data_IF_938864414219
#
_entry.id   IF_938864414219
#
_cell.length_a   1.000
_cell.length_b   1.000
_cell.length_c   1.000
_cell.angle_alpha   90.00
_cell.angle_beta   90.00
_cell.angle_gamma   90.00
#
_symmetry.space_group_name_H-M   'P 1'
#
loop_
_entity.id
_entity.type
_entity.pdbx_description
1 polymer ?
#
# COMPACT_ATOMS: atom_id res chain seq x y z
N UNK A 1 -6.84 4.59 19.54
CA UNK A 1 -6.84 5.25 18.67
C UNK A 1 -5.70 4.35 17.83
N UNK A 2 -5.93 4.41 16.16
CA UNK A 2 -5.72 3.27 15.29
C UNK A 2 -4.22 4.02 14.59
N UNK A 3 -4.50 4.88 14.75
CA UNK A 3 -3.19 5.62 13.99
C UNK A 3 -2.13 5.92 13.88
N UNK A 4 -1.48 6.13 12.64
CA UNK A 4 0.36 6.00 12.84
C UNK A 4 1.29 6.90 12.97
N UNK A 5 0.84 7.65 13.20
CA UNK A 5 1.70 8.93 13.74
C UNK A 5 2.27 9.28 14.66
N UNK A 6 3.23 9.79 14.66
CA UNK A 6 4.39 9.52 15.96
C UNK A 6 5.07 8.16 15.81
N UNK A 7 5.02 7.25 14.68
CA UNK A 7 6.41 5.97 14.93
C UNK A 7 5.52 5.30 14.91
N UNK A 8 3.95 5.42 15.47
CA UNK A 8 2.86 3.81 16.28
C UNK A 8 2.96 2.70 14.84
N UNK A 9 3.41 2.05 14.83
CA UNK A 9 3.29 0.46 14.42
C UNK A 9 1.94 0.40 13.70
N UNK A 10 1.76 -0.27 12.38
CA UNK A 10 0.50 -0.52 11.97
C UNK A 10 0.71 -2.60 11.76
N UNK A 11 -0.46 -2.90 12.00
CA UNK A 11 -0.64 -4.24 10.92
C UNK A 11 -1.62 -3.79 9.98
N UNK A 12 -1.33 -4.66 8.77
CA UNK A 12 -2.09 -4.77 7.51
C UNK A 12 -2.46 -5.97 6.92
N UNK A 13 -3.69 -6.25 6.19
CA UNK A 13 -3.86 -7.40 5.87
C UNK A 13 -2.64 -7.55 4.62
N UNK A 14 -2.73 -9.17 5.02
CA UNK A 14 -1.88 -9.70 3.51
C UNK A 14 -2.79 -10.64 2.39
N UNK A 15 -2.68 -9.51 1.57
CA UNK A 15 -3.77 -10.27 0.45
C UNK A 15 -3.34 -11.72 -0.45
N UNK A 16 -2.39 -11.57 -0.39
CA UNK A 16 -1.11 -12.97 -0.77
C UNK A 16 -0.32 -12.84 -0.36
N UNK A 17 -0.70 -13.95 0.06
CA UNK A 17 0.86 -14.78 0.94
C UNK A 17 2.10 -14.94 0.01
N UNK A 18 1.62 -15.64 -1.04
CA UNK A 18 2.58 -16.59 -2.06
C UNK A 18 3.40 -15.35 -2.85
N UNK A 19 2.56 -14.22 -3.10
CA UNK A 19 3.57 -13.33 -3.47
C UNK A 19 4.14 -12.44 -2.85
N UNK A 20 3.94 -12.30 -1.13
CA UNK A 20 4.52 -11.50 -0.77
C UNK A 20 5.91 -12.54 -0.38
N UNK A 21 5.63 -13.79 0.23
CA UNK A 21 7.04 -14.58 0.51
C UNK A 21 7.99 -14.82 -0.64
N UNK A 22 7.75 -14.51 -1.90
CA UNK A 22 8.71 -13.90 -3.21
C UNK A 22 9.24 -12.89 -2.93
N UNK A 23 7.95 -12.09 -3.11
CA UNK A 23 9.07 -10.74 -2.74
C UNK A 23 9.79 -10.04 -1.80
N UNK A 24 9.45 -10.58 -0.54
CA UNK A 24 10.42 -10.95 0.39
C UNK A 24 11.97 -11.31 0.08
N UNK A 25 11.97 -12.73 -0.40
CA UNK A 25 12.81 -13.74 -0.68
C UNK A 25 13.60 -13.01 -1.57
N UNK A 26 13.06 -12.27 -2.63
CA UNK A 26 13.68 -11.42 -3.57
C UNK A 26 14.61 -10.99 -3.02
N UNK A 27 13.87 -9.46 -2.52
CA UNK A 27 13.85 -8.27 -1.84
C UNK A 27 15.55 -8.79 -0.51
N UNK A 28 15.20 -9.88 -0.22
CA UNK A 28 16.83 -10.28 0.50
C UNK A 28 17.46 -10.44 0.03
N UNK A 29 17.71 -11.33 -0.89
CA UNK A 29 18.74 -11.95 -2.22
C UNK A 29 19.09 -10.45 -2.56
N UNK A 30 19.05 -9.83 -3.01
CA UNK A 30 18.97 -8.21 -3.82
C UNK A 30 20.03 -7.40 -2.88
N UNK A 31 19.32 -6.93 -1.43
CA UNK A 31 20.21 -6.94 -0.23
C UNK A 31 21.57 -7.40 -0.42
N UNK A 32 21.60 -8.48 -0.05
CA UNK A 32 22.58 -9.13 0.31
C UNK A 32 23.65 -8.72 -0.53
N UNK A 33 23.33 -8.82 -1.84
CA UNK A 33 24.57 -8.25 -2.93
C UNK A 33 24.92 -6.54 -2.88
N UNK A 34 23.78 -6.45 -2.48
CA UNK A 34 23.88 -4.66 -2.43
C UNK A 34 24.05 -4.01 -1.07
N UNK A 35 25.13 -4.89 -0.33
CA UNK A 35 25.72 -3.83 0.88
C UNK A 35 24.54 -3.60 2.19
N UNK A 36 23.24 -4.64 2.07
CA UNK A 36 22.13 -4.41 2.97
C UNK A 36 20.78 -3.37 2.21
N UNK A 37 21.14 -2.84 1.14
CA UNK A 37 20.81 -2.00 0.48
C UNK A 37 19.86 -2.02 0.02
N UNK A 38 18.47 -1.89 -0.98
CA UNK A 38 17.28 -2.40 -2.11
C UNK A 38 17.55 -1.67 -3.24
N UNK A 39 17.86 0.00 -3.21
CA UNK A 39 18.88 0.28 -4.08
C UNK A 39 19.81 1.25 -3.75
N UNK A 40 21.09 0.58 -4.02
CA UNK A 40 22.12 1.53 -3.48
C UNK A 40 22.26 2.46 -4.29
N UNK A 41 22.03 3.69 -3.50
CA UNK A 41 22.62 4.55 -4.38
C UNK A 41 23.63 5.68 -2.81
N UNK A 42 24.75 6.41 -3.07
CA UNK A 42 25.25 7.08 -1.75
C UNK A 42 24.15 7.89 -1.23
N UNK A 43 22.97 8.50 -1.73
CA UNK A 43 22.13 9.23 -0.95
C UNK A 43 20.66 8.83 -1.11
N UNK A 44 20.28 8.89 -0.39
CA UNK A 44 18.51 9.05 -0.17
C UNK A 44 17.67 9.88 -1.03
N UNK A 45 18.61 10.90 -1.37
CA UNK A 45 17.80 11.44 -2.80
C UNK A 45 17.79 10.83 -3.99
N UNK A 46 19.27 10.22 -4.01
CA UNK A 46 19.39 8.95 -5.35
C UNK A 46 18.80 8.08 -5.72
N UNK A 47 18.63 7.53 -4.19
CA UNK A 47 17.82 6.57 -4.52
C UNK A 47 16.88 6.51 -4.76
N UNK A 48 15.61 7.53 -4.13
CA UNK A 48 14.53 8.21 -4.61
C UNK A 48 14.15 7.98 -5.99
N UNK A 49 14.96 9.56 -6.24
CA UNK A 49 15.15 9.42 -7.80
C UNK A 49 15.07 8.26 -8.83
N UNK A 50 15.89 7.48 -8.60
CA UNK A 50 16.17 5.88 -8.84
C UNK A 50 14.77 4.69 -8.63
N UNK A 51 14.30 4.98 -7.65
CA UNK A 51 13.22 4.45 -7.64
C UNK A 51 12.12 4.96 -8.68
N UNK A 52 12.05 6.00 -8.29
CA UNK A 52 10.69 7.20 -9.26
C UNK A 52 11.11 6.93 -10.89
N UNK A 53 12.46 6.62 -11.11
CA UNK A 53 12.86 6.03 -12.72
C UNK A 53 12.14 4.38 -12.85
N UNK A 54 12.27 3.63 -12.13
CA UNK A 54 12.00 2.23 -12.10
C UNK A 54 10.57 2.34 -12.35
N UNK A 55 9.75 3.05 -11.12
CA UNK A 55 8.19 2.51 -11.53
C UNK A 55 7.51 3.61 -12.84
N UNK A 56 8.00 4.50 -12.95
CA UNK A 56 7.84 5.30 -14.23
C UNK A 56 8.32 4.46 -15.55
N UNK A 57 9.29 3.48 -16.10
CA UNK A 57 9.45 2.92 -16.61
C UNK A 57 9.21 1.44 -16.92
N UNK A 58 8.26 1.32 -15.70
CA UNK A 58 7.33 0.27 -15.36
C UNK A 58 6.34 0.83 -15.95
N UNK A 59 5.76 1.87 -16.42
CA UNK A 59 4.46 2.26 -16.77
C UNK A 59 3.42 3.18 -15.59
N UNK A 60 4.33 3.27 -14.15
CA UNK A 60 3.21 3.86 -12.87
C UNK A 60 4.04 5.27 -13.39
N UNK A 61 3.01 5.75 -14.34
CA UNK A 61 2.95 7.33 -14.61
C UNK A 61 1.71 7.62 -14.76
N UNK A 62 1.37 9.03 -14.68
CA UNK A 62 -0.03 9.76 -15.10
C UNK A 62 -0.71 9.47 -13.59
N UNK A 63 -2.04 8.89 -14.82
CA UNK A 63 -3.00 8.01 -14.07
C UNK A 63 -2.67 6.64 -13.17
N UNK A 64 -1.88 6.44 -13.10
CA UNK A 64 -1.04 5.04 -12.74
C UNK A 64 -0.08 5.64 -12.04
N UNK A 65 0.64 6.76 -11.39
CA UNK A 65 1.40 7.02 -10.30
C UNK A 65 1.08 6.32 -9.76
N UNK A 66 2.06 6.31 -8.69
CA UNK A 66 2.21 4.83 -7.73
C UNK A 66 1.02 4.80 -6.71
N UNK A 67 0.54 6.58 -6.43
CA UNK A 67 -0.95 6.30 -5.66
C UNK A 67 -1.57 5.63 -6.26
N UNK A 68 -2.29 5.34 -7.15
CA UNK A 68 -3.51 4.14 -7.97
C UNK A 68 -2.70 3.67 -7.18
N UNK A 69 -1.83 2.44 -7.03
CA UNK A 69 -1.61 1.13 -6.71
C UNK A 69 -1.95 1.12 -5.21
N UNK A 70 -2.31 2.32 -4.59
CA UNK A 70 -2.77 2.73 -2.99
C UNK A 70 -4.09 2.79 -3.31
N UNK A 71 -4.70 3.44 -4.14
CA UNK A 71 -6.46 3.43 -4.27
C UNK A 71 -6.64 1.09 -4.82
N UNK A 72 -5.88 0.83 -5.60
CA UNK A 72 -6.25 -0.66 -5.92
C UNK A 72 -5.93 -1.61 -4.73
N UNK A 73 -4.82 -1.28 -3.95
CA UNK A 73 -4.82 -2.01 -2.31
C UNK A 73 -6.15 -1.71 -2.07
N UNK A 74 -6.65 -0.67 -1.15
CA UNK A 74 -7.55 -0.08 -0.37
C UNK A 74 -8.79 -1.14 -1.25
N UNK A 75 -9.26 -1.19 -2.35
CA UNK A 75 -10.42 -1.81 -3.06
C UNK A 75 -10.33 -3.28 -2.90
N UNK A 76 -9.01 -3.65 -3.19
CA UNK A 76 -8.90 -5.37 -3.00
C UNK A 76 -8.83 -5.75 -1.77
N UNK A 77 -8.34 -4.70 -0.61
CA UNK A 77 -8.52 -5.04 1.09
C UNK A 77 -10.08 -5.09 1.55
N UNK A 78 -10.65 -4.03 0.95
CA UNK A 78 -12.15 -4.12 0.96
C UNK A 78 -13.37 -4.98 0.69
N UNK A 79 -12.80 -5.86 -0.52
CA UNK A 79 -13.01 -6.51 -1.35
C UNK A 79 -12.66 -8.06 0.05
N UNK A 80 -11.37 -8.06 0.46
CA UNK A 80 -11.41 -9.41 1.03
C UNK A 80 -12.15 -9.07 2.37
N UNK A 81 -12.39 -8.03 2.99
CA UNK A 81 -13.18 -7.73 3.92
C UNK A 81 -14.83 -7.97 4.20
N UNK A 82 -14.84 -7.49 3.08
CA UNK A 82 -16.30 -7.72 2.67
C UNK A 82 -16.56 -9.65 2.67
N UNK A 83 -15.83 -9.85 1.54
CA UNK A 83 -15.99 -10.94 1.84
C UNK A 83 -15.81 -12.10 2.73
N UNK A 84 -15.82 -11.72 4.02
CA UNK A 84 -15.19 -12.28 5.26
C UNK A 84 -16.81 -12.13 6.25
N UNK A 85 -17.37 -11.35 5.62
CA UNK A 85 -18.81 -11.00 6.00
C UNK A 85 -18.99 -9.21 7.12
N UNK A 86 -17.93 -8.70 6.95
CA UNK A 86 -17.80 -6.99 7.49
C UNK A 86 -18.51 -6.64 6.80
N UNK A 87 -19.63 -5.65 7.81
CA UNK A 87 -20.18 -4.37 7.27
C UNK A 87 -19.28 -3.18 6.75
N UNK A 88 -20.16 -2.50 5.59
CA UNK A 88 -19.53 -1.40 5.13
C UNK A 88 -19.16 -0.75 6.23
N UNK A 89 -19.43 -0.55 7.05
CA UNK A 89 -18.70 0.06 8.01
C UNK A 89 -17.54 -0.04 8.82
N UNK A 90 -17.60 -1.41 9.06
CA UNK A 90 -16.67 -2.37 9.80
C UNK A 90 -15.10 -1.92 8.51
N UNK A 91 -15.88 -2.02 7.37
CA UNK A 91 -15.03 -2.70 6.31
C UNK A 91 -13.86 -1.31 5.58
N UNK A 92 -14.70 -0.16 5.83
CA UNK A 92 -13.98 1.31 5.89
C UNK A 92 -13.16 1.77 6.93
N UNK A 93 -13.83 1.50 8.47
CA UNK A 93 -12.43 1.16 9.28
C UNK A 93 -11.23 0.45 8.93
N UNK A 94 -11.28 -0.65 8.76
CA UNK A 94 -10.68 -2.02 8.51
C UNK A 94 -9.31 -1.41 7.51
N UNK A 95 -10.27 -1.38 6.35
CA UNK A 95 -8.98 -0.67 5.28
C UNK A 95 -8.40 1.06 4.92
N UNK A 96 -8.99 1.73 6.55
CA UNK A 96 -8.39 3.08 7.02
C UNK A 96 -7.56 2.81 8.03
N UNK A 97 -7.17 1.58 8.84
CA UNK A 97 -5.93 0.82 9.41
C UNK A 97 -4.94 0.88 9.02
N UNK A 98 -5.15 -0.02 7.81
CA UNK A 98 -4.30 -0.56 6.71
C UNK A 98 -3.45 0.42 6.50
N UNK A 99 -4.39 1.22 5.60
CA UNK A 99 -3.72 3.06 5.54
C UNK A 99 -3.03 3.77 6.15
N UNK A 100 -3.65 3.35 7.91
CA UNK A 100 -2.49 3.98 8.72
C UNK A 100 -3.01 5.26 9.16
N UNK A 101 -4.59 5.57 8.44
CA UNK A 101 -5.27 6.60 8.70
C UNK A 101 -5.77 6.41 10.44
N UNK A 102 -6.06 5.88 10.57
CA UNK A 102 -6.14 5.37 12.24
C UNK A 102 -7.97 4.43 11.54
N UNK A 103 -9.07 4.19 12.74
CA UNK A 103 -10.44 3.61 12.65
C UNK A 103 -11.37 4.75 11.84
N UNK A 104 -10.81 6.05 12.85
CA UNK A 104 -12.05 6.80 12.52
C UNK A 104 -12.16 7.65 11.19
N UNK A 105 -11.92 7.22 10.05
CA UNK A 105 -11.23 7.94 9.14
C UNK A 105 -12.36 7.12 7.92
N UNK A 106 -13.36 6.91 8.28
CA UNK A 106 -13.75 5.58 6.96
C UNK A 106 -14.50 6.30 5.93
N UNK A 107 -15.03 7.76 6.45
CA UNK A 107 -15.66 8.46 5.18
C UNK A 107 -14.48 9.18 4.30
N UNK A 108 -12.99 9.62 4.99
CA UNK A 108 -12.73 9.49 3.92
C UNK A 108 -11.96 8.58 3.53
N UNK A 109 -11.86 7.45 3.45
CA UNK A 109 -11.53 6.29 2.62
C UNK A 109 -12.96 6.16 1.76
N UNK A 110 -14.20 6.47 2.03
CA UNK A 110 -14.66 6.50 1.14
C UNK A 110 -14.86 7.74 0.13
N UNK A 111 -14.71 8.41 0.43
CA UNK A 111 -14.61 9.85 -0.18
C UNK A 111 -13.32 9.51 -1.45
N UNK A 112 -11.92 9.19 -1.04
CA UNK A 112 -10.92 9.50 -1.29
C UNK A 112 -10.41 7.87 -2.24
N UNK A 113 -10.95 6.80 -2.04
CA UNK A 113 -10.71 5.33 -2.40
C UNK A 113 -11.46 4.57 -3.30
N UNK A 114 -12.42 5.25 -3.29
CA UNK A 114 -14.03 4.59 -3.64
C UNK A 114 -14.33 5.47 -4.04
N UNK A 115 -13.97 6.90 -4.62
CA UNK A 115 -15.23 7.43 -5.38
C UNK A 115 -15.64 7.45 -7.26
N UNK A 116 -14.81 6.17 -7.45
CA UNK A 116 -15.29 5.96 -9.06
C UNK A 116 -15.41 4.34 -8.96
N UNK A 117 -16.35 4.06 -7.86
CA UNK A 117 -16.92 2.23 -7.82
C UNK A 117 -18.78 2.99 -7.96
N UNK A 118 -19.07 4.10 -7.56
CA UNK A 118 -20.31 4.46 -7.48
C UNK A 118 -20.90 4.81 -8.52
N UNK A 119 -20.27 4.47 -9.97
CA UNK A 119 -20.35 5.09 -10.70
C UNK A 119 -20.24 4.00 -12.32
N UNK A 120 -20.38 2.79 -12.14
CA UNK A 120 -20.54 1.68 -13.14
C UNK A 120 -22.09 0.97 -12.37
#
# INVERSE_FOLDING_TARGET
MFGTKGGRPRQTVILDRAALQHAIAYAERERAERGGKLIDKPTITQAINRYRYIVRSAGLSGNKAPHSMRYHFAQQSGAHYKAQGFSGREVLALVSMDLGHGDGRGRYIRQVYYQNIEGE
#
